data_IF_424860847792
#
_entry.id   IF_424860847792
#
_cell.length_a   1.000
_cell.length_b   1.000
_cell.length_c   1.000
_cell.angle_alpha   90.00
_cell.angle_beta   90.00
_cell.angle_gamma   90.00
#
_symmetry.space_group_name_H-M   'P 1'
#
loop_
_entity.id
_entity.type
_entity.pdbx_description
1 polymer ?
#
# COMPACT_ATOMS: atom_id res chain seq x y z
N UNK A 1 -3.85 11.51 -4.57
CA UNK A 1 -4.29 11.02 -5.90
C UNK A 1 -5.86 9.80 -5.05
N UNK A 2 -6.71 10.57 -5.54
CA UNK A 2 -7.91 9.62 -4.91
C UNK A 2 -8.18 7.88 -5.48
N UNK A 3 -7.95 6.71 -4.67
CA UNK A 3 -8.05 5.90 -5.05
C UNK A 3 -9.08 5.12 -6.11
N UNK A 4 -10.07 5.91 -6.29
CA UNK A 4 -11.18 5.65 -7.24
C UNK A 4 -10.60 6.11 -8.50
N UNK A 5 -9.62 7.07 -8.62
CA UNK A 5 -9.42 7.29 -10.66
C UNK A 5 -8.65 5.84 -10.87
N UNK A 6 -7.41 5.25 -10.28
CA UNK A 6 -6.73 3.94 -10.19
C UNK A 6 -7.40 2.89 -10.91
N UNK A 7 -8.78 3.20 -9.92
CA UNK A 7 -9.78 1.76 -10.15
C UNK A 7 -10.27 2.24 -11.58
N UNK A 8 -10.53 3.27 -11.95
CA UNK A 8 -11.23 3.56 -13.10
C UNK A 8 -10.47 3.28 -14.40
N UNK A 9 -8.89 3.30 -14.31
CA UNK A 9 -8.01 3.24 -15.94
C UNK A 9 -7.90 1.89 -15.76
N UNK A 10 -7.86 1.25 -14.87
CA UNK A 10 -7.09 -0.36 -13.99
C UNK A 10 -8.34 -1.31 -15.24
N UNK A 11 -9.75 -1.24 -15.09
CA UNK A 11 -10.43 -2.01 -15.58
C UNK A 11 -10.40 -2.02 -17.35
N UNK A 12 -10.18 -0.34 -18.04
CA UNK A 12 -10.28 -0.69 -19.07
C UNK A 12 -8.93 -1.54 -20.00
N UNK A 13 -9.79 -2.78 -20.69
CA UNK A 13 -8.42 -3.68 -20.87
C UNK A 13 -7.25 -3.16 -22.06
N UNK A 14 -7.50 -1.99 -22.75
CA UNK A 14 -6.83 -1.54 -23.53
C UNK A 14 -5.67 -0.67 -23.14
N UNK A 15 -6.29 0.46 -21.78
CA UNK A 15 -5.19 1.44 -21.16
C UNK A 15 -4.02 0.10 -20.48
N UNK A 16 -5.04 -0.69 -19.53
CA UNK A 16 -4.09 -1.45 -18.95
C UNK A 16 -2.87 -2.59 -20.14
N UNK A 17 -3.30 -2.92 -20.73
CA UNK A 17 -2.86 -3.48 -21.62
C UNK A 17 -1.52 -2.84 -22.33
N UNK A 18 -1.57 -1.71 -22.34
CA UNK A 18 -0.94 0.03 -22.92
C UNK A 18 0.40 0.47 -21.67
N UNK A 19 -0.20 -0.04 -20.44
CA UNK A 19 0.61 0.62 -19.54
C UNK A 19 1.29 -0.54 -18.38
N UNK A 20 0.97 -1.85 -18.68
CA UNK A 20 1.68 -2.70 -18.12
C UNK A 20 3.10 -2.95 -18.74
N UNK A 21 3.39 -3.00 -19.82
CA UNK A 21 5.31 -3.15 -19.77
C UNK A 21 5.43 -1.86 -19.51
N UNK A 22 5.40 -0.50 -18.80
CA UNK A 22 6.24 0.05 -18.04
C UNK A 22 5.99 -0.05 -16.14
N UNK A 23 5.02 -0.72 -15.67
CA UNK A 23 5.10 -1.23 -14.56
C UNK A 23 6.15 -1.96 -14.03
N UNK A 24 6.60 -2.52 -14.43
CA UNK A 24 7.98 -3.58 -14.29
C UNK A 24 9.64 -2.59 -13.82
N UNK A 25 9.76 -1.88 -15.56
CA UNK A 25 10.94 -1.24 -15.21
C UNK A 25 10.35 0.15 -14.22
N UNK A 26 9.79 0.54 -13.84
CA UNK A 26 9.08 1.84 -13.07
C UNK A 26 9.28 1.12 -11.90
N UNK A 27 9.20 0.16 -11.19
CA UNK A 27 9.43 -0.69 -9.97
C UNK A 27 10.70 -0.97 -9.87
N UNK A 28 11.78 -1.37 -10.71
CA UNK A 28 12.93 -1.81 -10.77
C UNK A 28 13.78 -0.35 -10.59
N UNK A 29 13.11 0.97 -11.38
CA UNK A 29 13.97 1.78 -11.40
C UNK A 29 13.03 2.82 -9.76
N UNK A 30 12.25 2.86 -8.65
CA UNK A 30 11.98 3.00 -7.78
C UNK A 30 12.62 2.46 -6.48
N UNK A 31 13.73 1.28 -6.57
CA UNK A 31 14.67 0.91 -5.91
C UNK A 31 14.22 0.47 -4.59
N UNK A 32 12.97 0.58 -4.24
CA UNK A 32 12.81 0.14 -2.54
C UNK A 32 13.07 -1.16 -2.38
N UNK A 33 12.60 -2.04 -3.52
CA UNK A 33 13.52 -3.54 -3.37
C UNK A 33 14.85 -3.48 -3.12
N UNK A 34 15.97 -2.71 -3.49
CA UNK A 34 16.46 -3.04 -2.93
C UNK A 34 17.62 -2.49 -1.41
N UNK A 35 16.75 -1.80 -0.65
CA UNK A 35 17.19 -1.71 0.60
C UNK A 35 15.81 -2.23 1.37
N UNK A 36 15.71 -3.56 0.88
CA UNK A 36 14.70 -4.33 1.23
C UNK A 36 13.22 -4.29 1.81
N UNK A 37 12.39 -3.06 1.36
CA UNK A 37 11.38 -2.85 1.48
C UNK A 37 9.99 -3.56 0.58
N UNK A 38 9.10 -3.67 1.02
CA UNK A 38 7.98 -4.39 -0.12
C UNK A 38 7.04 -2.88 -0.26
N UNK A 39 6.22 -2.44 -1.54
CA UNK A 39 5.46 -1.41 -1.86
C UNK A 39 4.67 -1.57 -0.52
N UNK A 40 3.83 -1.82 -0.25
CA UNK A 40 3.10 -1.52 1.29
C UNK A 40 3.72 -1.24 2.13
N UNK A 41 5.09 -1.50 2.59
CA UNK A 41 5.63 -0.42 3.49
C UNK A 41 5.99 1.15 3.20
N UNK A 42 5.64 1.71 2.07
CA UNK A 42 5.85 3.22 1.43
C UNK A 42 4.49 3.36 1.60
N UNK A 43 3.70 3.45 2.13
CA UNK A 43 2.56 3.98 2.88
C UNK A 43 2.25 4.34 3.87
N UNK A 44 2.06 5.82 3.43
CA UNK A 44 2.23 7.25 5.18
C UNK A 44 1.03 6.78 5.70
N UNK A 45 1.48 6.48 6.98
CA UNK A 45 0.44 6.09 8.09
C UNK A 45 -0.12 7.35 8.83
N UNK A 46 0.75 8.50 9.18
CA UNK A 46 0.50 9.46 10.20
C UNK A 46 -0.04 10.49 9.46
N UNK A 47 -0.61 10.34 8.26
CA UNK A 47 -1.76 11.51 7.80
C UNK A 47 -2.74 10.90 7.74
N UNK A 48 -3.26 9.41 7.33
CA UNK A 48 -3.93 8.50 7.07
C UNK A 48 -4.65 7.91 8.32
N UNK A 49 -6.14 8.38 9.05
CA UNK A 49 -6.74 7.39 9.92
C UNK A 49 -7.22 6.22 9.37
N UNK A 50 -7.16 5.81 7.87
CA UNK A 50 -7.24 4.41 7.09
C UNK A 50 -6.04 3.39 7.19
N UNK A 51 -4.95 4.63 7.22
CA UNK A 51 -3.30 3.42 7.23
C UNK A 51 -3.26 2.99 8.68
N UNK A 52 -3.53 3.78 9.35
CA UNK A 52 -3.11 3.51 11.09
C UNK A 52 -4.26 2.67 11.51
N UNK A 53 -5.88 2.34 11.23
CA UNK A 53 -6.59 1.64 11.64
C UNK A 53 -6.08 0.38 10.72
N UNK A 54 -5.63 0.18 9.37
CA UNK A 54 -5.41 -1.09 9.04
C UNK A 54 -3.86 -1.63 9.66
N UNK A 55 -3.26 -0.92 10.23
CA UNK A 55 -1.92 -1.41 10.84
C UNK A 55 -2.35 -1.72 12.11
N UNK A 56 -3.36 -1.58 12.50
CA UNK A 56 -4.03 -2.20 13.79
C UNK A 56 -4.74 -3.32 13.60
N UNK A 57 -5.15 -3.58 12.85
CA UNK A 57 -5.55 -4.53 12.40
C UNK A 57 -4.69 -5.79 11.85
N UNK A 58 -3.37 -5.75 11.37
CA UNK A 58 -2.54 -5.82 10.82
C UNK A 58 -1.95 -7.18 11.66
N UNK A 59 -1.82 -8.55 11.46
CA UNK A 59 -1.06 -9.61 12.45
C UNK A 59 -0.24 -9.13 13.07
N UNK A 60 0.38 -9.66 14.42
CA UNK A 60 1.70 -9.03 15.05
C UNK A 60 2.92 -9.76 13.80
N UNK A 61 2.63 -10.47 13.57
CA UNK A 61 4.08 -11.75 12.74
C UNK A 61 4.34 -10.37 11.77
N UNK A 62 3.03 -10.05 10.84
CA UNK A 62 3.21 -9.55 9.94
C UNK A 62 4.17 -7.65 10.27
N UNK A 63 3.29 -7.34 11.25
CA UNK A 63 3.75 -6.41 12.01
C UNK A 63 5.33 -6.28 12.41
N UNK A 64 5.74 -7.22 13.45
CA UNK A 64 7.09 -7.44 13.32
C UNK A 64 7.95 -7.22 12.02
N UNK A 65 7.66 -8.02 11.23
CA UNK A 65 8.62 -8.17 10.05
C UNK A 65 8.61 -6.73 9.11
N UNK A 66 7.18 -6.52 9.22
CA UNK A 66 7.69 -4.80 8.75
C UNK A 66 8.33 -4.10 9.27
N UNK A 67 8.33 -3.70 10.84
CA UNK A 67 8.90 -3.06 11.24
C UNK A 67 10.88 -3.31 10.99
N UNK A 68 11.29 -4.79 11.30
CA UNK A 68 12.14 -5.22 10.66
C UNK A 68 12.85 -4.74 9.59
N UNK A 69 11.75 -4.83 8.48
CA UNK A 69 12.00 -4.08 6.93
C UNK A 69 12.36 -2.49 7.40
N UNK A 70 11.68 -1.87 7.50
CA UNK A 70 11.95 -0.79 7.79
C UNK A 70 13.33 -0.26 8.48
N UNK A 71 13.60 -0.88 9.93
CA UNK A 71 14.87 -0.75 10.71
C UNK A 71 15.96 -0.75 9.59
N UNK A 72 15.89 -1.64 8.77
CA UNK A 72 16.57 -2.10 7.86
C UNK A 72 16.89 -1.20 6.71
N UNK A 73 15.75 -0.56 6.15
CA UNK A 73 15.73 0.46 5.29
C UNK A 73 16.24 1.58 5.81
N UNK A 74 16.08 1.92 7.14
CA UNK A 74 16.55 3.47 7.67
C UNK A 74 17.99 3.10 7.84
N UNK A 75 18.81 2.18 8.40
CA UNK A 75 20.31 1.81 8.51
C UNK A 75 21.25 2.01 6.95
N UNK A 76 20.45 1.38 6.07
CA UNK A 76 20.96 1.43 4.42
C UNK A 76 20.74 3.10 4.67
N UNK A 77 19.73 3.66 4.53
CA UNK A 77 19.72 5.32 4.28
C UNK A 77 20.81 5.98 4.77
N UNK A 78 21.08 5.77 6.22
CA UNK A 78 22.20 6.40 6.94
C UNK A 78 23.47 6.14 6.43
N UNK A 79 23.46 4.66 6.27
CA UNK A 79 24.86 4.51 5.31
C UNK A 79 25.06 4.87 4.05
N UNK A 80 24.25 5.44 3.28
CA UNK A 80 23.96 5.81 2.21
C UNK A 80 24.53 4.49 1.28
N UNK A 81 24.13 3.18 1.58
CA UNK A 81 24.62 2.24 1.01
C UNK A 81 23.06 1.27 0.63
N UNK A 82 23.42 0.30 -0.03
CA UNK A 82 22.81 -1.11 -0.70
C UNK A 82 22.79 -2.18 0.38
N UNK A 83 22.12 -2.96 0.11
CA UNK A 83 21.92 -4.41 0.68
C UNK A 83 22.46 -5.20 -0.34
N UNK A 84 22.82 -6.19 0.25
CA UNK A 84 23.27 -7.20 -0.80
C UNK A 84 22.88 -7.90 -1.93
N UNK A 85 22.75 -8.35 -3.00
CA UNK A 85 21.81 -8.20 -4.03
C UNK A 85 20.93 -9.34 -3.71
N UNK A 86 21.55 -10.37 -2.76
CA UNK A 86 20.93 -11.53 -2.32
C UNK A 86 19.89 -11.35 -1.60
N UNK A 87 19.86 -9.96 -0.53
CA UNK A 87 18.51 -9.88 0.15
C UNK A 87 17.72 -8.65 -0.57
N UNK A 88 17.77 -8.20 -1.45
CA UNK A 88 17.03 -8.22 -2.02
C UNK A 88 15.34 -8.13 -2.44
N UNK A 89 14.19 -7.41 -1.85
CA UNK A 89 13.15 -8.53 -2.10
C UNK A 89 12.85 -8.63 -3.60
N UNK A 90 12.40 -10.28 -3.47
CA UNK A 90 12.27 -10.48 -5.27
C UNK A 90 10.67 -9.82 -6.17
N UNK A 91 10.34 -10.03 -6.87
CA UNK A 91 9.17 -9.65 -7.74
C UNK A 91 8.15 -10.63 -7.09
N UNK A 92 8.24 -11.58 -6.58
CA UNK A 92 7.20 -13.01 -6.03
C UNK A 92 7.07 -12.48 -4.79
N UNK A 93 8.22 -11.95 -3.52
CA UNK A 93 8.04 -11.55 -2.51
C UNK A 93 7.05 -10.09 -2.07
N UNK A 94 7.26 -9.45 -2.81
CA UNK A 94 6.62 -8.14 -2.86
C UNK A 94 5.20 -7.63 -3.06
N UNK A 95 4.61 -8.96 -2.29
CA UNK A 95 3.14 -9.03 -1.87
C UNK A 95 2.26 -7.57 -1.31
N UNK A 96 1.59 -7.65 -1.54
CA UNK A 96 0.28 -6.40 -1.12
C UNK A 96 -0.67 -7.00 -0.14
N UNK A 97 0.44 -6.74 1.24
CA UNK A 97 -0.13 -7.51 2.42
C UNK A 97 -1.02 -6.57 3.54
N UNK A 98 -0.67 -5.06 3.17
CA UNK A 98 -1.61 -3.80 3.94
C UNK A 98 -2.36 -3.61 2.68
N UNK A 99 -2.34 -3.67 1.51
CA UNK A 99 -3.47 -3.14 0.69
C UNK A 99 -4.99 -3.43 0.95
N UNK A 100 -5.47 -5.37 1.18
CA UNK A 100 -6.83 -5.59 1.33
C UNK A 100 -7.24 -4.66 2.62
N UNK A 101 -6.45 -4.60 3.90
CA UNK A 101 -7.27 -4.06 5.10
C UNK A 101 -7.46 -2.69 4.72
N UNK A 102 -6.30 -2.08 4.56
CA UNK A 102 -6.71 -1.00 4.05
C UNK A 102 -7.53 -0.97 2.68
N UNK A 103 -8.42 -1.42 1.90
CA UNK A 103 -9.86 -1.04 1.07
C UNK A 103 -10.71 -1.42 1.89
N UNK A 104 -10.72 -2.46 3.02
CA UNK A 104 -11.70 -2.99 4.33
C UNK A 104 -12.28 -1.23 4.75
N UNK A 105 -11.05 -0.78 5.68
CA UNK A 105 -11.20 -0.37 6.41
C UNK A 105 -11.46 1.22 5.65
N UNK A 106 -11.45 1.15 4.18
CA UNK A 106 -11.80 2.71 3.94
C UNK A 106 -13.08 2.35 3.29
N UNK A 107 -13.61 1.20 3.10
CA UNK A 107 -14.51 0.71 2.64
C UNK A 107 -16.00 1.44 3.96
N UNK A 108 -15.53 0.72 5.11
CA UNK A 108 -16.28 0.57 6.52
C UNK A 108 -16.38 2.51 6.72
N UNK A 109 -15.24 2.75 6.89
CA UNK A 109 -15.21 4.26 6.73
C UNK A 109 -16.41 5.41 6.13
N UNK A 110 -16.32 4.97 4.79
CA UNK A 110 -17.20 5.28 3.65
C UNK A 110 -19.06 4.97 3.69
N UNK A 111 -18.95 3.83 4.48
CA UNK A 111 -20.35 3.37 4.77
C UNK A 111 -20.84 4.21 6.03
N UNK A 112 -20.12 4.66 7.04
CA UNK A 112 -20.13 5.36 8.18
C UNK A 112 -20.86 6.75 7.49
N UNK A 113 -19.80 7.37 7.10
CA UNK A 113 -20.17 8.62 6.42
C UNK A 113 -20.84 8.75 5.81
N UNK A 114 -21.27 7.62 4.95
CA UNK A 114 -23.18 7.80 4.57
C UNK A 114 -24.28 7.55 5.00
N UNK A 115 -24.23 6.43 6.39
CA UNK A 115 -25.36 6.35 6.73
C UNK A 115 -25.38 7.86 8.15
N UNK A 116 -24.24 8.65 7.89
CA UNK A 116 -24.19 9.72 9.14
C UNK A 116 -24.90 10.72 8.59
N UNK A 117 -24.66 10.98 7.03
CA UNK A 117 -24.84 11.65 6.34
C UNK A 117 -26.63 11.71 5.65
N UNK A 118 -26.80 10.42 5.38
CA UNK A 118 -28.36 9.98 4.96
C UNK A 118 -29.45 10.52 5.57
N UNK A 119 -30.25 11.33 4.54
CA UNK A 119 -31.03 12.18 5.36
C UNK A 119 -32.47 10.85 5.92
N UNK A 120 -33.10 10.88 6.86
CA UNK A 120 -33.99 10.23 7.09
C UNK A 120 -35.43 10.72 6.27
N UNK A 121 -36.07 10.19 5.25
CA UNK A 121 -36.77 10.43 4.57
C UNK A 121 -37.92 10.14 5.57
N UNK A 122 -39.16 10.62 6.38
CA UNK A 122 -40.12 9.99 6.97
C UNK A 122 -41.52 10.32 5.68
N UNK A 123 -41.52 9.31 5.57
CA UNK A 123 -43.23 8.99 4.95
C UNK A 123 -43.80 8.77 5.98
N UNK A 124 -44.74 10.48 5.59
CA UNK A 124 -46.19 10.45 6.36
C UNK A 124 -47.39 9.79 5.15
#
# INVERSE_FOLDING_TARGET
MSFKATYSLAHIPWVRAALKPFAGPYVTAAGYRKVGLKYDDLVQIDADPVATEALRRLPAHEADARIFRMRRAIQCDLTHSLLPKEQWIRPEEDTRYLTPIVKDVAAEFAEREAFDTGKVVVQH
#
